data_IF_847363924485
#
_entry.id   IF_847363924485
#
_cell.length_a   1.000
_cell.length_b   1.000
_cell.length_c   1.000
_cell.angle_alpha   90.00
_cell.angle_beta   90.00
_cell.angle_gamma   90.00
#
_symmetry.space_group_name_H-M   'P 1'
#
loop_
_entity.id
_entity.type
_entity.pdbx_description
1 polymer ?
#
# COMPACT_ATOMS: atom_id res chain seq x y z
N UNK A 1 34.19 -20.40 -32.98
CA UNK A 1 34.90 -18.72 -32.77
C UNK A 1 34.91 -17.95 -33.84
N UNK A 2 33.99 -16.49 -33.60
CA UNK A 2 34.15 -15.99 -34.48
C UNK A 2 33.41 -15.34 -35.37
N UNK A 3 32.05 -14.37 -35.63
CA UNK A 3 32.37 -13.31 -36.35
C UNK A 3 30.41 -13.14 -36.66
N UNK A 4 30.37 -11.93 -36.34
CA UNK A 4 29.44 -10.69 -36.88
C UNK A 4 29.29 -10.65 -38.18
N UNK A 5 27.82 -9.94 -38.60
CA UNK A 5 27.72 -9.40 -40.11
C UNK A 5 26.51 -10.00 -40.37
N UNK A 6 25.01 -9.58 -40.57
CA UNK A 6 24.35 -8.42 -41.41
C UNK A 6 24.04 -9.08 -42.57
N UNK A 7 23.01 -8.17 -43.19
CA UNK A 7 22.02 -8.22 -44.49
C UNK A 7 20.63 -8.76 -44.16
N UNK A 8 19.55 -7.92 -44.55
CA UNK A 8 19.42 -6.81 -45.60
C UNK A 8 17.78 -6.67 -45.47
N UNK A 9 17.34 -5.67 -45.40
CA UNK A 9 17.63 -4.60 -46.46
C UNK A 9 16.49 -3.20 -46.18
N UNK A 10 17.23 -2.15 -46.44
CA UNK A 10 16.75 -0.86 -46.61
C UNK A 10 16.13 -0.52 -47.88
N UNK A 11 15.10 -0.31 -48.24
CA UNK A 11 14.74 0.39 -49.98
C UNK A 11 13.74 0.09 -50.70
N UNK A 12 12.40 0.39 -50.29
CA UNK A 12 11.76 0.19 -51.56
C UNK A 12 10.53 1.14 -51.08
N UNK A 13 10.79 2.50 -52.24
CA UNK A 13 9.65 3.62 -51.90
C UNK A 13 8.65 3.63 -53.22
N UNK A 14 7.27 4.17 -52.63
CA UNK A 14 6.86 4.93 -53.79
C UNK A 14 5.17 4.99 -53.53
N UNK A 15 4.93 6.65 -53.68
CA UNK A 15 3.40 7.07 -53.46
C UNK A 15 2.72 6.16 -53.73
N UNK A 16 1.44 6.66 -52.99
CA UNK A 16 0.53 7.83 -52.38
C UNK A 16 -1.36 7.50 -52.08
N UNK A 17 -1.75 8.08 -51.34
CA UNK A 17 -2.85 8.63 -50.50
C UNK A 17 -2.80 9.57 -49.34
N UNK A 18 -2.84 10.75 -49.89
CA UNK A 18 -3.61 11.49 -48.82
C UNK A 18 -4.55 11.45 -48.13
N UNK A 19 -4.32 10.31 -46.80
CA UNK A 19 -5.79 9.94 -46.15
C UNK A 19 -5.69 11.13 -45.00
N UNK A 20 -6.63 12.37 -44.72
CA UNK A 20 -6.73 12.63 -43.82
C UNK A 20 -6.57 12.91 -42.56
N UNK A 21 -5.62 12.82 -41.98
CA UNK A 21 -5.11 12.88 -40.44
C UNK A 21 -6.44 13.99 -39.86
N UNK A 22 -7.19 12.85 -39.38
CA UNK A 22 -8.02 12.57 -37.94
C UNK A 22 -7.13 13.19 -36.77
N UNK A 23 -6.68 14.12 -36.59
CA UNK A 23 -6.30 14.51 -35.11
C UNK A 23 -7.38 14.03 -34.70
N UNK A 24 -7.21 12.95 -34.39
CA UNK A 24 -7.50 12.56 -32.84
C UNK A 24 -6.99 13.51 -31.66
N UNK A 25 -7.31 14.40 -31.21
CA UNK A 25 -6.90 14.86 -30.20
C UNK A 25 -7.40 13.12 -29.04
N UNK A 26 -6.18 12.25 -29.03
CA UNK A 26 -6.28 11.49 -27.89
C UNK A 26 -6.21 12.13 -27.01
N UNK A 27 -7.35 12.62 -26.38
CA UNK A 27 -7.11 12.66 -24.76
C UNK A 27 -6.36 11.47 -24.39
N UNK A 28 -4.85 12.07 -23.43
CA UNK A 28 -3.63 11.33 -23.19
C UNK A 28 -4.57 10.76 -22.42
N UNK A 29 -5.52 9.87 -22.13
CA UNK A 29 -5.44 8.90 -20.61
C UNK A 29 -4.11 8.66 -20.09
N UNK A 30 -4.24 9.76 -18.86
CA UNK A 30 -3.54 9.62 -18.07
C UNK A 30 -3.75 8.11 -17.37
N UNK A 31 -2.39 7.66 -17.54
CA UNK A 31 -2.51 6.33 -16.76
C UNK A 31 -2.78 6.72 -15.59
N UNK A 32 -3.63 6.54 -15.13
CA UNK A 32 -4.02 6.37 -13.49
C UNK A 32 -3.08 5.58 -13.04
N UNK A 33 -1.75 6.11 -12.92
CA UNK A 33 -0.58 5.71 -11.74
C UNK A 33 -1.05 5.68 -10.34
N UNK A 34 -1.75 4.88 -10.50
CA UNK A 34 -1.93 4.70 -8.69
C UNK A 34 -0.14 4.01 -8.35
N UNK A 35 0.54 5.18 -7.96
CA UNK A 35 1.95 4.52 -7.48
C UNK A 35 1.91 3.80 -6.07
N UNK A 36 1.56 2.42 -6.86
CA UNK A 36 1.30 1.04 -6.02
C UNK A 36 3.27 0.79 -6.19
N UNK A 37 3.90 1.19 -5.03
CA UNK A 37 5.31 0.57 -4.95
C UNK A 37 5.19 -0.89 -4.65
N UNK A 38 6.47 -1.54 -4.98
CA UNK A 38 6.71 -2.91 -5.00
C UNK A 38 8.24 -3.00 -3.76
N UNK A 39 7.76 -3.99 -3.01
CA UNK A 39 8.42 -3.89 -2.00
C UNK A 39 8.99 -5.71 -1.87
N UNK A 40 9.82 -6.01 -0.88
CA UNK A 40 9.61 -7.19 -0.57
C UNK A 40 10.23 -7.33 1.13
N UNK A 41 9.27 -8.17 1.77
CA UNK A 41 9.20 -8.78 3.15
C UNK A 41 10.31 -10.19 2.96
N UNK A 42 10.82 -10.41 4.05
CA UNK A 42 11.76 -11.70 4.19
C UNK A 42 11.35 -12.39 5.47
N UNK A 43 11.60 -13.72 5.59
CA UNK A 43 10.99 -14.56 6.82
C UNK A 43 12.42 -15.05 6.89
N UNK A 44 13.33 -15.59 7.37
CA UNK A 44 14.68 -16.11 7.39
C UNK A 44 14.44 -17.14 8.73
N UNK A 45 14.21 -18.52 8.28
CA UNK A 45 14.21 -19.75 9.41
C UNK A 45 15.39 -20.51 9.19
N UNK A 46 16.18 -20.37 10.42
CA UNK A 46 17.29 -20.81 10.85
C UNK A 46 16.66 -22.28 11.67
N UNK A 47 17.47 -23.42 10.51
CA UNK A 47 16.84 -24.96 10.90
C UNK A 47 17.03 -25.67 12.67
N UNK A 48 18.24 -24.55 13.30
CA UNK A 48 18.57 -25.24 14.63
C UNK A 48 18.02 -26.15 15.05
N UNK A 49 16.52 -25.77 15.13
CA UNK A 49 15.98 -26.37 16.38
C UNK A 49 15.83 -27.85 16.03
N UNK A 50 16.14 -27.94 14.76
CA UNK A 50 16.40 -29.54 14.17
C UNK A 50 17.48 -30.21 14.20
N UNK A 51 18.38 -29.19 14.43
CA UNK A 51 19.54 -30.03 14.61
C UNK A 51 19.97 -30.81 16.15
N UNK A 52 20.83 -31.93 16.41
CA UNK A 52 20.93 -32.29 17.65
C UNK A 52 23.02 -31.19 17.43
N UNK A 53 23.81 -31.34 18.51
CA UNK A 53 24.85 -31.25 18.98
C UNK A 53 25.88 -31.64 18.32
N UNK A 54 25.66 -32.62 17.08
CA UNK A 54 26.63 -33.38 17.02
C UNK A 54 26.19 -33.59 15.02
N UNK A 55 25.37 -32.33 14.97
CA UNK A 55 24.89 -31.78 13.58
C UNK A 55 23.78 -32.81 13.10
N UNK A 56 23.32 -34.06 13.35
CA UNK A 56 22.29 -34.77 13.15
C UNK A 56 20.84 -34.35 13.05
N UNK A 57 20.09 -34.59 12.03
CA UNK A 57 18.81 -34.15 12.11
C UNK A 57 17.87 -34.43 13.00
N UNK A 58 17.20 -33.79 13.60
CA UNK A 58 16.08 -34.29 14.68
C UNK A 58 14.70 -33.99 13.93
N UNK A 59 13.75 -35.11 13.43
CA UNK A 59 12.61 -34.68 12.76
C UNK A 59 11.41 -34.60 14.03
N UNK A 60 10.57 -33.89 13.34
CA UNK A 60 9.62 -33.50 13.94
C UNK A 60 8.85 -32.08 14.29
N UNK A 61 7.79 -31.79 14.70
CA UNK A 61 7.22 -30.27 14.74
C UNK A 61 7.84 -29.26 15.70
N UNK A 62 8.50 -28.21 14.98
CA UNK A 62 9.07 -27.08 16.33
C UNK A 62 8.55 -25.96 15.90
N UNK A 63 8.21 -25.00 17.30
CA UNK A 63 8.00 -23.72 16.83
C UNK A 63 8.79 -22.49 16.72
N UNK A 64 8.50 -22.00 15.87
CA UNK A 64 9.40 -20.94 15.36
C UNK A 64 8.65 -19.56 15.29
N UNK A 65 7.77 -19.60 16.17
CA UNK A 65 7.17 -18.44 16.33
C UNK A 65 7.92 -16.55 16.33
N UNK A 66 8.52 -16.82 16.64
CA UNK A 66 9.72 -15.83 17.28
C UNK A 66 10.32 -14.88 15.84
N UNK A 67 10.53 -15.79 15.30
CA UNK A 67 11.06 -15.25 13.82
C UNK A 67 9.69 -14.60 12.99
N UNK A 68 8.69 -15.26 12.99
CA UNK A 68 7.21 -14.61 12.33
C UNK A 68 7.37 -13.07 13.19
N UNK A 69 6.96 -13.40 14.43
CA UNK A 69 6.99 -11.76 15.19
C UNK A 69 8.03 -10.89 14.87
N UNK A 70 9.17 -11.15 14.44
CA UNK A 70 10.52 -10.55 13.98
C UNK A 70 10.43 -9.97 12.78
N UNK A 71 9.50 -10.88 11.88
CA UNK A 71 9.76 -10.46 10.51
C UNK A 71 8.37 -9.38 10.52
N UNK A 72 7.36 -9.55 11.08
CA UNK A 72 6.16 -8.48 10.95
C UNK A 72 5.84 -7.16 11.59
N UNK A 73 7.28 -7.03 12.47
CA UNK A 73 7.38 -6.02 13.72
C UNK A 73 8.31 -4.98 12.39
N UNK A 74 8.95 -5.73 11.60
CA UNK A 74 10.15 -5.09 11.10
C UNK A 74 9.57 -4.23 9.98
N UNK A 75 8.44 -5.58 9.22
CA UNK A 75 7.58 -4.74 8.23
C UNK A 75 7.01 -3.60 8.88
N UNK A 76 6.29 -3.82 9.91
CA UNK A 76 5.38 -2.95 10.33
C UNK A 76 5.94 -1.39 10.94
N UNK A 77 7.52 -1.69 11.48
CA UNK A 77 8.22 -0.58 11.60
C UNK A 77 8.29 0.37 9.94
N UNK A 78 8.96 -0.12 9.35
CA UNK A 78 8.40 -0.01 7.72
C UNK A 78 7.06 0.75 7.25
N UNK A 79 6.56 -0.21 7.53
CA UNK A 79 5.43 0.78 7.26
C UNK A 79 4.97 2.34 7.97
N UNK A 80 5.27 2.30 9.44
CA UNK A 80 5.09 3.06 9.95
C UNK A 80 5.92 4.72 9.31
N UNK A 81 7.16 4.24 9.05
CA UNK A 81 8.75 5.30 8.64
C UNK A 81 7.92 5.67 7.59
N UNK A 82 7.75 4.95 6.55
CA UNK A 82 7.53 5.77 5.44
C UNK A 82 5.85 6.00 5.28
N UNK A 83 4.64 6.29 6.42
CA UNK A 83 3.32 6.34 6.34
C UNK A 83 2.72 5.67 5.36
N UNK A 84 3.07 4.54 5.16
CA UNK A 84 2.22 3.29 4.13
C UNK A 84 0.69 3.16 4.89
N UNK A 85 -0.48 3.96 3.92
CA UNK A 85 -1.81 3.59 4.06
C UNK A 85 -2.34 2.43 3.83
N UNK A 86 -1.56 0.81 3.19
CA UNK A 86 -2.37 0.38 2.30
C UNK A 86 -0.55 -0.61 2.27
N UNK A 87 -0.81 -1.75 2.45
CA UNK A 87 -0.08 -2.93 2.67
C UNK A 87 -0.66 -4.06 2.32
N UNK A 88 -0.36 -4.52 0.66
CA UNK A 88 -0.54 -5.98 0.25
C UNK A 88 0.53 -7.00 -0.06
N UNK A 89 -0.10 -8.10 0.36
CA UNK A 89 1.09 -9.42 -0.33
C UNK A 89 0.58 -10.12 -1.09
N UNK A 90 1.35 -9.83 -2.72
CA UNK A 90 0.98 -10.08 -4.26
C UNK A 90 1.22 -11.41 -4.61
N UNK A 91 2.13 -11.72 -4.00
CA UNK A 91 3.19 -12.91 -4.35
C UNK A 91 4.21 -13.60 -3.22
N UNK A 92 4.48 -14.62 -3.28
CA UNK A 92 5.78 -14.84 -2.25
C UNK A 92 6.39 -15.71 -3.25
N UNK A 93 7.35 -16.14 -2.68
CA UNK A 93 9.02 -16.86 -3.58
C UNK A 93 9.41 -17.05 -2.21
N UNK A 94 9.81 -18.97 -2.55
CA UNK A 94 10.51 -19.46 -0.89
C UNK A 94 11.75 -19.79 -1.87
N UNK A 95 13.09 -18.97 -0.97
CA UNK A 95 14.50 -20.17 -1.76
C UNK A 95 14.96 -20.78 -0.64
N UNK A 96 15.33 -21.78 -1.40
CA UNK A 96 16.33 -23.07 -0.89
C UNK A 96 17.90 -22.28 -1.32
N UNK A 97 18.72 -22.21 0.05
CA UNK A 97 20.07 -21.75 -0.20
C UNK A 97 20.72 -22.81 -1.51
N UNK A 98 21.30 -22.63 -2.49
CA UNK A 98 22.27 -23.26 -3.65
C UNK A 98 21.49 -23.67 -4.60
N UNK A 99 20.15 -23.33 -4.72
CA UNK A 99 19.41 -23.82 -6.22
C UNK A 99 19.27 -22.33 -6.87
N UNK A 100 19.24 -22.73 -8.17
CA UNK A 100 18.97 -21.61 -9.26
C UNK A 100 17.70 -21.69 -9.43
N UNK A 101 16.72 -22.70 -9.47
CA UNK A 101 15.11 -22.61 -9.99
C UNK A 101 14.64 -22.75 -7.97
N UNK A 102 13.69 -21.81 -8.72
CA UNK A 102 12.56 -21.29 -7.36
C UNK A 102 11.67 -22.60 -7.15
N UNK A 103 11.66 -23.30 -6.12
CA UNK A 103 10.42 -24.31 -6.01
C UNK A 103 9.37 -22.80 -5.56
N UNK A 104 8.42 -22.69 -6.17
CA UNK A 104 7.51 -21.72 -6.52
C UNK A 104 6.32 -22.13 -5.02
N UNK A 105 6.47 -21.31 -4.02
CA UNK A 105 5.20 -22.09 -2.86
C UNK A 105 3.81 -21.03 -3.53
N UNK A 106 2.62 -21.56 -3.13
CA UNK A 106 1.81 -20.70 -3.13
C UNK A 106 1.27 -20.05 -2.03
N UNK A 107 1.22 -18.86 -1.91
CA UNK A 107 1.09 -17.38 -0.89
C UNK A 107 0.65 -17.59 0.55
N UNK A 108 0.95 -17.76 1.69
CA UNK A 108 0.38 -17.12 2.84
C UNK A 108 0.14 -16.01 2.71
N UNK A 109 -1.49 -15.42 1.84
CA UNK A 109 -1.54 -14.42 2.28
C UNK A 109 -2.29 -13.41 2.95
N UNK A 110 -2.72 -14.42 3.97
CA UNK A 110 -3.66 -14.01 5.33
C UNK A 110 -2.26 -13.19 6.17
N UNK A 111 -1.29 -13.28 5.78
CA UNK A 111 0.19 -12.81 6.97
C UNK A 111 -0.30 -11.37 6.46
N UNK A 112 -0.61 -10.51 5.47
CA UNK A 112 -1.15 -9.42 5.63
C UNK A 112 -2.27 -8.52 6.52
N UNK A 113 -2.78 -9.76 6.99
CA UNK A 113 -3.98 -9.22 8.23
C UNK A 113 -3.11 -8.90 9.30
N UNK A 114 -1.67 -9.56 9.67
CA UNK A 114 -1.22 -9.65 10.70
C UNK A 114 -0.33 -7.96 10.52
N UNK A 115 -0.21 -7.91 9.97
CA UNK A 115 0.45 -6.84 8.93
C UNK A 115 0.17 -5.71 9.69
N UNK A 116 -1.25 -5.51 8.86
CA UNK A 116 -2.12 -4.82 8.64
C UNK A 116 -3.30 -4.13 10.40
N UNK A 117 -3.11 -5.55 11.09
CA UNK A 117 -3.99 -5.04 12.26
C UNK A 117 -3.38 -3.94 12.89
N UNK A 118 -4.49 -3.17 13.88
CA UNK A 118 -3.81 -2.45 14.95
C UNK A 118 -3.61 -3.35 16.24
N UNK A 119 -3.87 -4.66 16.70
CA UNK A 119 -3.34 -5.21 17.90
C UNK A 119 -2.99 -7.08 17.09
N UNK A 120 -1.99 -7.22 17.43
CA UNK A 120 -1.78 -8.68 16.62
C UNK A 120 -1.12 -9.26 17.57
N UNK A 121 -1.08 -10.77 17.91
CA UNK A 121 -0.62 -11.28 18.25
C UNK A 121 -0.29 -12.71 17.41
N UNK A 122 0.96 -13.54 17.43
CA UNK A 122 1.16 -14.60 16.91
C UNK A 122 1.19 -16.04 17.95
N UNK A 123 0.29 -17.13 17.37
CA UNK A 123 0.39 -17.97 18.80
C UNK A 123 1.31 -18.81 18.33
N UNK A 124 1.44 -19.11 16.80
CA UNK A 124 2.81 -19.76 16.71
C UNK A 124 3.29 -20.12 14.73
N UNK A 125 4.47 -20.32 14.60
CA UNK A 125 5.09 -20.37 13.49
C UNK A 125 5.81 -22.16 13.84
N UNK A 126 5.10 -22.90 13.23
CA UNK A 126 5.09 -24.52 13.50
C UNK A 126 5.95 -24.55 11.99
N UNK A 127 7.48 -25.32 12.50
CA UNK A 127 7.92 -25.72 11.35
C UNK A 127 8.28 -27.52 11.31
N UNK A 128 7.94 -28.44 10.24
CA UNK A 128 7.47 -29.96 10.49
C UNK A 128 8.57 -30.18 9.33
N UNK A 129 9.81 -31.12 9.86
CA UNK A 129 10.47 -31.66 9.10
C UNK A 129 10.31 -33.40 9.63
N UNK A 130 9.52 -33.99 8.52
CA UNK A 130 9.55 -35.70 8.33
C UNK A 130 10.22 -36.13 7.25
N UNK A 131 10.16 -38.15 7.71
CA UNK A 131 11.27 -38.53 6.49
C UNK A 131 10.38 -39.04 5.74
N UNK A 132 9.80 -39.19 4.30
CA UNK A 132 8.99 -39.73 3.62
C UNK A 132 8.92 -41.27 2.67
N UNK A 133 9.91 -41.74 3.57
CA UNK A 133 10.36 -43.32 2.97
C UNK A 133 11.85 -43.96 3.69
N UNK A 134 11.95 -44.96 3.14
CA UNK A 134 13.85 -46.01 3.69
C UNK A 134 14.37 -45.37 3.10
N UNK A 135 14.21 -44.58 1.48
CA UNK A 135 15.28 -43.84 0.95
C UNK A 135 15.74 -42.89 0.97
N UNK A 136 15.03 -42.03 2.13
CA UNK A 136 15.82 -40.90 2.82
C UNK A 136 15.43 -39.60 2.25
N UNK A 137 14.22 -39.47 1.53
CA UNK A 137 13.63 -38.38 0.97
C UNK A 137 12.52 -37.88 1.79
N UNK A 138 12.58 -36.45 2.53
CA UNK A 138 12.43 -35.32 3.16
C UNK A 138 10.92 -34.91 3.24
N UNK A 139 10.39 -34.54 3.88
CA UNK A 139 8.83 -33.55 3.73
C UNK A 139 9.17 -32.00 4.78
N UNK A 140 9.19 -31.22 4.08
CA UNK A 140 8.82 -30.02 4.68
C UNK A 140 7.25 -28.85 5.07
N UNK A 141 7.40 -28.43 5.74
CA UNK A 141 5.64 -27.51 6.15
C UNK A 141 5.97 -26.85 7.12
N UNK A 142 5.17 -25.51 7.04
CA UNK A 142 5.39 -24.75 7.79
C UNK A 142 3.76 -23.88 7.79
N UNK A 143 3.59 -24.06 8.82
CA UNK A 143 2.25 -23.32 9.29
C UNK A 143 2.51 -22.60 10.35
N UNK A 144 0.95 -21.21 10.56
CA UNK A 144 1.09 -20.25 11.56
C UNK A 144 -0.04 -19.74 11.56
N UNK A 145 -0.22 -19.69 13.06
CA UNK A 145 -1.16 -18.83 13.41
C UNK A 145 -1.32 -17.91 14.25
N UNK A 146 -2.09 -16.66 14.14
CA UNK A 146 -1.75 -15.76 14.93
C UNK A 146 -3.22 -15.00 15.12
N UNK A 147 -3.34 -13.67 16.03
CA UNK A 147 -4.61 -13.25 15.91
C UNK A 147 -4.51 -11.87 15.33
N UNK A 148 -5.14 -11.04 14.49
CA UNK A 148 -5.04 -9.71 14.19
C UNK A 148 -6.53 -9.24 14.34
N UNK A 149 -6.83 -7.75 15.55
CA UNK A 149 -7.44 -7.54 15.77
C UNK A 149 -8.78 -8.70 16.37
N UNK A 150 -8.16 -9.41 17.28
CA UNK A 150 -8.69 -10.84 17.85
C UNK A 150 -9.62 -11.56 16.86
N UNK A 151 -9.15 -11.27 15.73
CA UNK A 151 -9.79 -12.33 14.36
C UNK A 151 -8.52 -13.86 14.41
N UNK A 152 -8.69 -14.61 14.15
CA UNK A 152 -8.39 -15.85 14.29
C UNK A 152 -7.35 -15.47 13.05
N UNK A 153 -6.39 -15.55 12.15
CA UNK A 153 -5.52 -15.69 11.33
C UNK A 153 -4.50 -17.05 11.02
N UNK A 154 -4.80 -17.87 10.37
CA UNK A 154 -4.08 -18.77 9.97
C UNK A 154 -3.15 -18.91 8.24
N UNK A 155 -2.19 -19.21 8.51
CA UNK A 155 -2.29 -19.44 7.36
C UNK A 155 -0.66 -20.62 6.68
N UNK A 156 -0.70 -21.38 5.63
CA UNK A 156 0.50 -21.83 5.73
C UNK A 156 1.24 -21.46 4.74
N UNK A 157 2.67 -21.63 4.74
CA UNK A 157 3.47 -21.30 4.12
C UNK A 157 4.30 -22.19 3.27
N UNK A 158 4.17 -23.25 2.44
CA UNK A 158 4.50 -24.56 2.04
C UNK A 158 5.44 -24.65 1.27
N UNK A 159 6.56 -24.69 1.46
CA UNK A 159 8.00 -25.73 0.29
C UNK A 159 7.82 -27.15 -0.07
N UNK A 160 8.29 -27.19 -0.89
CA UNK A 160 8.66 -28.56 -1.48
C UNK A 160 9.96 -28.70 -2.19
N UNK A 161 10.84 -29.68 -1.67
CA UNK A 161 12.28 -29.90 -2.31
C UNK A 161 11.61 -31.59 -2.98
N UNK A 162 12.07 -31.63 -4.24
CA UNK A 162 11.96 -33.50 -4.81
C UNK A 162 12.92 -34.19 -4.60
N UNK A 163 13.83 -33.33 -4.56
CA UNK A 163 15.76 -34.50 -4.84
C UNK A 163 16.34 -34.36 -3.42
N UNK A 164 16.26 -35.18 -3.21
CA UNK A 164 17.52 -35.99 -2.14
C UNK A 164 18.52 -35.10 -2.09
N UNK A 165 19.33 -34.84 -2.86
CA UNK A 165 20.65 -34.33 -3.21
C UNK A 165 20.64 -33.20 -2.50
N UNK A 166 19.75 -31.93 -2.39
CA UNK A 166 19.00 -30.79 -2.47
C UNK A 166 19.14 -30.85 -0.61
N UNK A 167 18.30 -31.78 -0.19
CA UNK A 167 17.57 -31.74 0.81
C UNK A 167 18.49 -31.65 1.83
N UNK A 168 19.66 -32.37 1.94
CA UNK A 168 20.59 -32.43 2.86
C UNK A 168 21.17 -31.25 2.81
N UNK A 169 21.99 -30.54 1.28
CA UNK A 169 22.22 -29.26 1.61
C UNK A 169 21.06 -27.89 1.66
N UNK A 170 20.31 -27.89 2.04
CA UNK A 170 19.68 -27.08 2.11
C UNK A 170 18.66 -27.13 3.15
N UNK A 171 18.46 -27.97 4.18
CA UNK A 171 18.30 -28.12 5.63
C UNK A 171 18.90 -27.58 6.40
N UNK A 172 20.26 -27.93 6.74
CA UNK A 172 21.20 -27.12 7.47
C UNK A 172 21.37 -26.17 7.22
N UNK A 173 21.49 -25.08 6.34
CA UNK A 173 21.87 -23.70 6.39
C UNK A 173 19.94 -22.72 6.77
N UNK A 174 18.78 -23.70 6.97
CA UNK A 174 17.56 -22.93 6.94
C UNK A 174 17.26 -22.48 5.33
N UNK A 175 15.94 -22.11 5.49
CA UNK A 175 15.52 -21.11 4.03
C UNK A 175 14.83 -19.34 4.71
N UNK A 176 14.77 -18.94 3.12
CA UNK A 176 14.30 -17.48 3.13
C UNK A 176 13.04 -17.29 2.16
N UNK A 177 11.94 -17.11 2.94
CA UNK A 177 10.68 -16.67 2.26
C UNK A 177 10.68 -15.23 2.20
N UNK A 178 10.74 -14.93 0.83
CA UNK A 178 10.69 -13.84 0.32
C UNK A 178 9.17 -13.47 -0.42
N UNK A 179 8.24 -12.39 0.75
CA UNK A 179 7.08 -11.95 -0.09
C UNK A 179 7.39 -11.02 -0.71
N UNK A 180 6.62 -11.02 -2.12
CA UNK A 180 6.58 -9.37 -2.89
C UNK A 180 5.14 -9.03 -2.19
N UNK A 181 5.82 -7.47 -2.16
CA UNK A 181 4.55 -6.60 -1.69
C UNK A 181 4.34 -5.93 -2.29
N UNK A 182 3.20 -5.25 -2.59
CA UNK A 182 2.65 -4.07 -3.11
C UNK A 182 2.24 -2.82 -1.80
N UNK A 183 2.41 -1.95 -1.63
CA UNK A 183 2.43 -0.74 -0.49
C UNK A 183 2.03 0.61 -1.48
N UNK A 184 0.84 1.27 -0.52
CA UNK A 184 0.84 3.00 -0.97
C UNK A 184 1.13 3.41 0.24
N UNK A 185 2.20 4.27 0.06
CA UNK A 185 2.26 5.81 0.36
C UNK A 185 1.13 6.71 1.05
N UNK A 186 0.49 6.67 1.54
CA UNK A 186 -0.11 8.02 1.92
C UNK A 186 0.37 9.27 2.02
N UNK A 187 0.16 10.07 1.02
CA UNK A 187 0.82 11.52 1.43
C UNK A 187 -0.06 12.11 2.75
N UNK A 188 0.85 12.98 2.89
CA UNK A 188 0.39 14.00 4.74
C UNK A 188 -0.45 14.89 4.14
N UNK A 189 -1.80 15.81 4.18
CA UNK A 189 -2.46 16.59 4.12
C UNK A 189 -2.06 17.74 5.01
N UNK A 190 -2.26 17.44 6.36
CA UNK A 190 -2.04 18.35 7.17
C UNK A 190 -1.45 19.50 6.98
N UNK A 191 -2.74 20.55 6.72
CA UNK A 191 -2.57 22.01 6.46
C UNK A 191 -3.79 23.32 7.08
N UNK A 192 -3.42 24.13 7.31
CA UNK A 192 -4.69 25.30 7.44
C UNK A 192 -4.17 26.31 6.50
N UNK A 193 -5.03 26.67 5.38
CA UNK A 193 -4.66 28.13 4.53
C UNK A 193 -4.68 29.12 5.35
N UNK A 194 -3.24 29.85 5.12
CA UNK A 194 -3.37 31.12 6.10
C UNK A 194 -3.83 32.34 4.72
N UNK A 195 -4.10 32.17 3.48
CA UNK A 195 -4.67 33.16 2.77
C UNK A 195 -5.75 32.46 1.55
N UNK A 196 -6.53 33.04 1.21
CA UNK A 196 -7.63 32.84 0.20
C UNK A 196 -7.15 32.37 -0.90
N UNK A 197 -6.56 31.45 -1.54
CA UNK A 197 -5.61 30.61 -2.65
C UNK A 197 -5.84 29.96 -3.44
N UNK A 198 -7.01 29.16 -2.28
CA UNK A 198 -8.28 28.13 -3.07
C UNK A 198 -9.00 28.60 -4.41
N UNK A 199 -9.60 30.14 -4.30
CA UNK A 199 -10.13 31.04 -5.13
C UNK A 199 -11.63 30.20 -5.18
N UNK A 200 -11.66 29.16 -4.34
CA UNK A 200 -13.19 28.55 -4.62
C UNK A 200 -14.69 29.27 -3.49
N UNK A 201 -14.99 29.81 -4.50
CA UNK A 201 -16.43 30.88 -3.85
C UNK A 201 -18.10 29.66 -3.73
N UNK A 202 -18.53 29.81 -2.74
CA UNK A 202 -19.66 29.15 -2.95
C UNK A 202 -20.80 29.93 -3.93
N UNK A 203 -21.93 29.38 -4.39
CA UNK A 203 -22.52 29.92 -5.31
C UNK A 203 -23.54 30.81 -4.62
N UNK A 204 -23.48 31.91 -5.56
CA UNK A 204 -24.56 33.00 -5.22
C UNK A 204 -26.25 32.95 -5.46
N UNK A 205 -26.67 31.97 -5.03
CA UNK A 205 -28.19 31.63 -4.69
C UNK A 205 -28.78 32.76 -4.51
N UNK A 206 -28.41 33.95 -3.74
CA UNK A 206 -29.74 34.88 -2.98
C UNK A 206 -30.14 34.32 -2.08
N UNK A 207 -29.71 33.02 -1.09
CA UNK A 207 -30.33 32.49 -0.11
C UNK A 207 -28.75 32.52 0.58
N UNK A 208 -29.48 32.04 2.26
CA UNK A 208 -27.93 31.68 2.81
C UNK A 208 -28.14 30.47 3.77
N UNK A 209 -26.83 29.44 3.70
CA UNK A 209 -26.21 28.32 3.75
C UNK A 209 -26.32 28.04 5.19
N UNK A 210 -26.67 26.96 5.65
CA UNK A 210 -26.72 26.62 7.05
C UNK A 210 -24.85 25.89 6.86
N UNK A 211 -24.42 25.76 8.12
CA UNK A 211 -23.02 24.63 8.30
C UNK A 211 -22.82 23.39 7.15
N UNK A 212 -23.98 22.67 7.53
CA UNK A 212 -24.69 21.46 6.95
C UNK A 212 -24.94 21.54 5.34
N UNK A 213 -25.24 22.73 4.94
CA UNK A 213 -25.88 22.35 3.85
C UNK A 213 -24.36 22.66 2.84
N UNK A 214 -23.11 23.74 3.25
CA UNK A 214 -21.90 23.82 2.79
C UNK A 214 -20.99 22.33 2.69
N UNK A 215 -20.95 21.78 4.35
CA UNK A 215 -20.57 20.19 3.72
C UNK A 215 -20.86 19.52 3.55
N UNK A 216 -22.55 19.37 3.00
CA UNK A 216 -23.22 19.05 1.54
C UNK A 216 -22.76 18.77 0.65
N UNK A 217 -22.69 20.30 0.37
CA UNK A 217 -22.19 20.88 -1.10
C UNK A 217 -20.79 20.13 -1.53
N UNK A 218 -19.78 20.29 -0.75
CA UNK A 218 -18.34 19.81 -1.18
C UNK A 218 -18.41 18.14 -1.02
N UNK A 219 -19.60 17.39 -0.38
CA UNK A 219 -19.62 16.18 -0.34
C UNK A 219 -20.16 15.43 -1.45
N UNK A 220 -21.37 16.30 -2.18
CA UNK A 220 -21.50 15.84 -3.13
C UNK A 220 -20.61 15.37 -4.97
N UNK A 221 -20.57 13.76 -4.91
CA UNK A 221 -19.71 12.99 -5.61
C UNK A 221 -19.59 13.97 -6.98
N UNK A 222 -21.04 14.28 -7.52
CA UNK A 222 -20.54 14.77 -9.13
C UNK A 222 -20.44 16.84 -8.75
N UNK A 223 -20.18 17.26 -7.74
CA UNK A 223 -20.48 19.19 -7.41
C UNK A 223 -18.67 19.30 -8.20
N UNK A 224 -18.68 20.58 -8.62
CA UNK A 224 -17.87 21.04 -9.15
C UNK A 224 -16.70 21.44 -7.73
N UNK A 225 -17.38 21.89 -6.38
CA UNK A 225 -16.32 22.33 -5.34
C UNK A 225 -16.08 20.97 -4.99
N UNK A 226 -15.91 19.76 -5.09
CA UNK A 226 -15.57 18.57 -4.76
C UNK A 226 -14.00 18.75 -5.06
N UNK A 227 -14.03 18.95 -6.39
CA UNK A 227 -13.19 18.58 -7.66
C UNK A 227 -11.91 19.79 -7.34
N UNK A 228 -12.54 21.10 -7.30
CA UNK A 228 -11.87 22.11 -7.06
C UNK A 228 -11.26 21.69 -5.97
N UNK A 229 -11.75 21.69 -4.88
CA UNK A 229 -10.74 21.12 -3.52
C UNK A 229 -10.22 19.97 -3.38
N UNK A 230 -9.98 18.97 -5.04
CA UNK A 230 -8.92 18.24 -4.61
C UNK A 230 -7.78 18.47 -5.28
N UNK A 231 -8.16 19.58 -6.80
CA UNK A 231 -7.01 20.17 -7.70
C UNK A 231 -6.07 21.09 -6.49
N UNK A 232 -6.60 21.45 -5.54
CA UNK A 232 -6.66 22.34 -4.87
C UNK A 232 -5.12 22.07 -3.79
N UNK A 233 -5.64 20.71 -3.27
CA UNK A 233 -5.20 20.59 -2.11
C UNK A 233 -3.95 19.83 -3.10
N UNK A 234 -3.37 18.97 -4.40
CA UNK A 234 -3.06 18.70 -4.75
C UNK A 234 -2.14 19.22 -5.10
N UNK A 235 -2.15 20.42 -5.46
CA UNK A 235 -1.35 21.37 -6.31
C UNK A 235 -0.87 21.92 -4.69
N UNK A 236 -1.13 22.37 -3.89
CA UNK A 236 -0.63 22.95 -2.65
C UNK A 236 0.46 22.02 -1.68
N UNK A 237 0.03 21.04 -1.56
CA UNK A 237 0.69 19.88 -1.05
C UNK A 237 1.64 18.99 -1.61
N UNK A 238 1.31 19.46 -2.98
CA UNK A 238 1.65 18.05 -3.74
C UNK A 238 1.62 16.56 -4.10
N UNK A 239 0.38 16.48 -3.96
CA UNK A 239 -0.35 15.65 -3.48
C UNK A 239 -0.65 14.52 -4.45
N UNK A 240 -1.17 13.77 -4.79
CA UNK A 240 -2.29 13.21 -5.66
C UNK A 240 -3.56 12.66 -5.38
N UNK A 241 -4.24 12.86 -4.46
CA UNK A 241 -5.90 12.71 -3.51
C UNK A 241 -6.63 12.78 -4.78
N UNK A 242 -7.80 11.32 -4.53
CA UNK A 242 -8.66 10.83 -5.57
C UNK A 242 -10.22 11.52 -5.29
N UNK A 243 -10.24 11.68 -3.64
CA UNK A 243 -11.28 11.41 -2.84
C UNK A 243 -11.29 12.57 -1.93
N UNK A 244 -12.17 13.31 -1.32
CA UNK A 244 -11.89 13.75 -0.14
C UNK A 244 -13.51 14.12 0.34
N UNK A 245 -13.69 14.21 1.37
CA UNK A 245 -15.04 14.20 2.53
C UNK A 245 -14.59 15.35 3.49
N UNK A 246 -15.58 16.30 3.16
CA UNK A 246 -15.61 17.80 3.93
C UNK A 246 -16.25 17.07 5.28
N UNK A 247 -15.99 17.46 6.70
CA UNK A 247 -16.32 17.30 8.39
C UNK A 247 -16.79 18.47 8.76
N UNK A 248 -16.07 19.83 8.63
CA UNK A 248 -16.55 20.51 9.91
C UNK A 248 -16.42 21.93 9.05
N UNK A 249 -17.15 23.14 9.62
CA UNK A 249 -16.54 24.42 8.99
C UNK A 249 -15.94 24.68 10.21
N UNK A 250 -15.07 25.93 10.37
CA UNK A 250 -14.53 26.68 11.53
C UNK A 250 -14.52 27.83 11.04
N UNK A 251 -14.67 29.02 12.16
CA UNK A 251 -14.50 30.41 11.74
C UNK A 251 -13.35 30.89 11.21
N UNK A 252 -13.42 31.83 10.16
CA UNK A 252 -11.90 32.49 9.74
C UNK A 252 -11.57 33.81 10.71
N UNK A 253 -10.84 33.86 11.29
CA UNK A 253 -10.70 34.98 12.10
C UNK A 253 -9.38 35.99 11.35
N UNK A 254 -9.94 37.02 11.23
CA UNK A 254 -9.01 37.94 9.79
C UNK A 254 -8.07 38.73 10.68
N UNK A 255 -6.77 38.41 10.90
CA UNK A 255 -5.52 39.02 11.05
C UNK A 255 -4.97 39.85 9.99
N UNK A 256 -4.48 41.06 10.21
CA UNK A 256 -3.72 41.90 9.26
C UNK A 256 -4.22 41.42 7.98
N UNK A 257 -2.99 40.65 7.23
CA UNK A 257 -3.55 40.02 5.58
C UNK A 257 -3.35 38.59 5.39
N UNK A 258 -4.09 38.02 6.61
CA UNK A 258 -4.27 36.49 6.67
C UNK A 258 -5.50 36.20 7.46
N UNK A 259 -5.87 34.78 7.52
CA UNK A 259 -6.69 33.99 8.13
C UNK A 259 -6.64 33.24 9.23
N UNK A 260 -6.72 32.93 10.74
CA UNK A 260 -6.42 31.99 11.05
C UNK A 260 -7.67 31.14 11.91
N UNK A 261 -7.37 29.92 12.05
CA UNK A 261 -8.96 28.71 12.07
C UNK A 261 -9.44 29.22 13.41
N UNK A 262 -10.46 29.70 13.32
CA UNK A 262 -11.06 30.01 15.18
C UNK A 262 -11.93 28.61 15.07
N UNK A 263 -13.27 28.88 16.13
CA UNK A 263 -14.06 27.54 16.55
C UNK A 263 -15.21 27.11 15.60
N UNK A 264 -15.14 25.74 15.71
CA UNK A 264 -16.44 25.15 14.76
C UNK A 264 -17.11 25.77 14.54
N UNK A 265 -17.76 25.51 13.44
CA UNK A 265 -19.35 26.05 13.28
C UNK A 265 -20.09 25.30 13.42
N UNK A 266 -21.05 24.92 14.37
CA UNK A 266 -22.52 23.68 14.46
C UNK A 266 -23.47 23.84 13.09
N UNK A 267 -23.56 22.49 12.72
CA UNK A 267 -24.32 22.35 11.62
C UNK A 267 -25.13 23.01 11.56
N UNK A 268 -25.84 22.99 12.17
CA UNK A 268 -27.78 24.39 11.83
C UNK A 268 -27.41 25.74 12.34
N UNK A 269 -26.03 26.13 12.19
CA UNK A 269 -25.64 27.44 12.11
C UNK A 269 -25.91 27.84 10.55
N UNK A 270 -26.18 29.11 10.66
CA UNK A 270 -26.79 29.82 9.34
C UNK A 270 -25.26 30.63 9.12
N UNK A 271 -24.33 30.31 8.05
CA UNK A 271 -23.18 30.91 8.07
C UNK A 271 -22.89 32.81 7.63
N UNK A 272 -23.07 33.31 8.00
CA UNK A 272 -23.06 34.69 8.16
C UNK A 272 -21.92 35.76 7.27
N UNK A 273 -20.25 34.78 7.63
CA UNK A 273 -19.12 35.30 7.52
C UNK A 273 -18.98 35.26 6.18
N UNK A 274 -18.12 36.37 5.71
CA UNK A 274 -17.49 35.84 3.94
C UNK A 274 -16.90 35.61 3.86
N UNK A 275 -15.60 34.50 4.76
CA UNK A 275 -14.75 33.91 4.43
C UNK A 275 -14.58 33.13 6.08
N UNK A 276 -14.57 31.39 5.60
CA UNK A 276 -14.88 30.60 6.39
C UNK A 276 -13.65 29.29 6.22
N UNK A 277 -13.55 28.50 7.38
CA UNK A 277 -12.92 27.11 6.74
C UNK A 277 -13.38 26.07 6.49
N UNK A 278 -13.45 25.30 5.77
CA UNK A 278 -13.72 24.25 5.51
C UNK A 278 -12.76 22.81 5.99
N UNK A 279 -12.88 21.81 6.48
CA UNK A 279 -12.29 20.97 6.65
C UNK A 279 -12.09 19.66 5.73
N UNK A 280 -11.43 19.13 5.54
CA UNK A 280 -11.30 17.94 4.47
C UNK A 280 -10.41 16.45 5.05
N UNK A 281 -10.79 15.71 5.13
CA UNK A 281 -9.98 14.22 4.86
C UNK A 281 -10.10 13.52 3.89
N UNK A 282 -9.24 12.83 3.63
CA UNK A 282 -9.19 11.85 2.35
C UNK A 282 -8.63 10.70 2.37
N UNK A 283 -9.61 9.51 1.93
CA UNK A 283 -9.47 7.95 2.36
C UNK A 283 -7.63 8.02 1.96
N UNK A 284 -7.23 8.83 0.55
CA UNK A 284 -6.00 8.44 0.28
C UNK A 284 -4.75 9.41 0.92
N UNK A 285 -5.18 10.13 1.77
CA UNK A 285 -4.49 10.67 2.63
C UNK A 285 -4.24 10.72 4.13
N UNK A 286 -3.08 11.17 5.03
CA UNK A 286 -3.39 11.12 6.35
C UNK A 286 -3.23 12.60 6.73
N UNK A 287 -4.28 12.83 8.16
CA UNK A 287 -4.27 14.17 8.23
C UNK A 287 -5.71 15.08 7.60
N UNK A 288 -5.38 16.55 8.10
CA UNK A 288 -6.27 17.07 7.91
C UNK A 288 -6.30 18.32 6.73
N UNK A 289 -6.91 18.63 5.91
CA UNK A 289 -6.72 20.08 5.00
C UNK A 289 -7.44 20.93 5.54
N UNK A 290 -7.14 22.32 5.85
CA UNK A 290 -8.41 22.99 6.21
C UNK A 290 -8.20 24.36 5.11
N UNK A 291 -9.60 24.36 4.88
CA UNK A 291 -9.44 25.09 3.26
C UNK A 291 -9.99 27.01 3.12
N UNK A 292 -9.34 27.83 3.21
CA UNK A 292 -10.19 28.95 3.07
C UNK A 292 -11.01 28.92 2.07
N UNK A 293 -12.53 29.19 2.08
CA UNK A 293 -13.48 29.34 1.59
C UNK A 293 -14.08 30.63 1.26
N UNK A 294 -14.93 31.12 0.17
CA UNK A 294 -15.44 32.59 0.15
C UNK A 294 -16.92 32.45 -0.23
N UNK A 295 -17.91 32.94 0.78
CA UNK A 295 -19.30 32.51 0.62
C UNK A 295 -19.90 33.38 -0.60
#
# INVERSE_FOLDING_TARGET
MIKLLSLIGALGISSSTVAPAIIIQQNSNNIISTDIEQGSMRIDVKNEKHFDKDGKIILGTRDYKEVLIEAIDKQRAFNKENNVSNFDITDSITRFPGTAENGKIRVGRSLKELVNAKEYEVLSMEVTIAKSDNSGNYKYGINFEGLADGRLVTGDLYGYQWDQGFADFQIKPGYVITLITEYKVSERIDHTDKMFNSNIYLPDLGIKFTALQIIEMFNYEKGDLNKQAITYINSTKNTKIDSINSLKLYKAIKKDNSFEKGEAILNNTIIDEEYFFVSFESKDAIGTFNMLVHK
#
